data_IF_003691291757
#
_entry.id   IF_003691291757
#
_cell.length_a   1.000
_cell.length_b   1.000
_cell.length_c   1.000
_cell.angle_alpha   90.00
_cell.angle_beta   90.00
_cell.angle_gamma   90.00
#
_symmetry.space_group_name_H-M   'P 1'
#
loop_
_entity.id
_entity.type
_entity.pdbx_description
1 polymer ?
#
# COMPACT_ATOMS: atom_id res chain seq x y z
N UNK A 1 -21.11 11.93 19.18
CA UNK A 1 -20.81 13.41 18.92
C UNK A 1 -18.85 13.74 18.48
N UNK A 2 -19.28 14.56 17.42
CA UNK A 2 -18.32 15.06 16.44
C UNK A 2 -16.89 15.20 17.51
N UNK A 3 -16.07 14.60 17.18
CA UNK A 3 -14.50 15.27 18.27
C UNK A 3 -13.75 15.93 17.33
N UNK A 4 -14.34 16.77 16.48
CA UNK A 4 -14.01 17.26 15.42
C UNK A 4 -12.91 16.62 14.13
N UNK A 5 -13.00 15.28 13.85
CA UNK A 5 -12.31 14.57 12.74
C UNK A 5 -13.30 14.41 11.82
N UNK A 6 -12.69 15.01 10.67
CA UNK A 6 -13.18 15.11 9.22
C UNK A 6 -12.63 13.92 8.15
N UNK A 7 -11.30 13.95 8.64
CA UNK A 7 -10.65 12.68 7.59
C UNK A 7 -10.21 11.66 8.63
N UNK A 8 -9.66 10.61 8.12
CA UNK A 8 -9.22 9.57 8.77
C UNK A 8 -8.63 9.06 7.25
N UNK A 9 -7.09 8.17 7.65
CA UNK A 9 -6.72 7.13 6.91
C UNK A 9 -7.19 5.73 7.61
N UNK A 10 -7.52 4.64 6.46
CA UNK A 10 -7.85 3.56 7.06
C UNK A 10 -7.14 2.23 6.22
N UNK A 11 -7.36 0.73 6.24
CA UNK A 11 -6.93 0.48 4.99
C UNK A 11 -8.49 -1.08 4.81
N UNK A 12 -8.12 -0.85 3.22
CA UNK A 12 -8.92 -2.30 2.88
C UNK A 12 -8.23 -3.13 2.80
N UNK A 13 -7.86 -4.48 3.63
CA UNK A 13 -6.85 -5.40 3.58
C UNK A 13 -7.19 -6.36 2.23
N UNK A 14 -5.94 -6.30 1.19
CA UNK A 14 -5.96 -7.13 0.45
C UNK A 14 -5.83 -8.96 0.99
N UNK A 15 -5.54 -8.91 1.79
CA UNK A 15 -5.43 -10.44 2.50
C UNK A 15 -7.29 -10.93 2.96
N UNK A 16 -7.77 -9.94 3.48
CA UNK A 16 -9.22 -10.22 4.22
C UNK A 16 -10.34 -10.35 2.96
N UNK A 17 -9.61 -9.23 1.87
CA UNK A 17 -10.39 -9.33 0.94
C UNK A 17 -10.68 -10.34 -0.25
N UNK A 18 -9.28 -10.80 -1.03
CA UNK A 18 -9.19 -11.84 -1.72
C UNK A 18 -8.74 -12.98 -0.75
N UNK A 19 -9.90 -14.00 -0.36
CA UNK A 19 -9.11 -15.25 0.86
C UNK A 19 -8.70 -16.54 -0.57
N UNK A 20 -9.62 -16.18 -1.40
CA UNK A 20 -8.90 -17.38 -2.72
C UNK A 20 -9.00 -16.26 -4.11
N UNK A 21 -8.48 -17.08 -4.90
CA UNK A 21 -7.49 -16.34 -6.22
C UNK A 21 -9.34 -16.23 -6.94
N UNK A 22 -8.89 -14.69 -7.41
CA UNK A 22 -10.41 -13.65 -7.55
C UNK A 22 -11.17 -14.11 -7.50
N UNK A 23 -11.54 -14.34 -5.85
CA UNK A 23 -12.93 -14.10 -5.36
C UNK A 23 -12.65 -12.72 -4.21
N UNK A 24 -13.40 -12.10 -4.92
CA UNK A 24 -13.15 -10.72 -3.60
C UNK A 24 -14.44 -10.18 -3.06
N UNK A 25 -14.63 -10.44 -1.97
CA UNK A 25 -15.52 -9.94 -0.82
C UNK A 25 -15.33 -8.28 -0.33
N UNK A 26 -16.05 -7.58 -0.99
CA UNK A 26 -15.74 -6.47 -0.29
C UNK A 26 -17.00 -5.88 0.65
N UNK A 27 -17.53 -6.68 1.10
CA UNK A 27 -18.88 -6.41 2.04
C UNK A 27 -18.21 -5.42 3.72
N UNK A 28 -17.53 -6.14 3.97
CA UNK A 28 -16.91 -4.95 5.05
C UNK A 28 -16.61 -3.56 4.38
N UNK A 29 -15.60 -3.89 3.58
CA UNK A 29 -15.03 -2.21 2.82
C UNK A 29 -16.47 -1.47 2.42
N UNK A 30 -17.25 -2.01 1.92
CA UNK A 30 -18.32 -1.17 1.43
C UNK A 30 -19.29 -0.64 2.81
N UNK A 31 -19.07 -1.52 3.68
CA UNK A 31 -19.69 -1.10 4.97
C UNK A 31 -18.62 0.54 5.84
N UNK A 32 -17.70 -0.19 5.46
CA UNK A 32 -17.12 1.23 6.47
C UNK A 32 -17.07 2.14 5.43
N UNK A 33 -16.84 2.35 3.77
CA UNK A 33 -17.46 3.41 2.95
C UNK A 33 -18.92 4.36 3.36
N UNK A 34 -19.54 3.27 3.46
CA UNK A 34 -21.01 3.94 3.73
C UNK A 34 -20.81 4.30 5.08
N UNK A 35 -20.12 3.95 6.14
CA UNK A 35 -20.01 4.97 7.94
C UNK A 35 -19.26 5.73 7.03
N UNK A 36 -18.47 6.00 6.62
CA UNK A 36 -17.74 7.19 6.29
C UNK A 36 -18.07 8.15 6.08
N UNK A 37 -19.14 8.13 5.00
CA UNK A 37 -19.50 9.09 4.11
C UNK A 37 -21.01 9.63 5.07
N UNK A 38 -22.27 8.67 5.94
CA UNK A 38 -22.88 9.07 6.91
C UNK A 38 -22.84 10.04 8.02
N UNK A 39 -20.88 9.32 8.15
CA UNK A 39 -20.77 10.41 9.10
C UNK A 39 -19.67 11.91 8.33
N UNK A 40 -20.10 11.88 7.28
CA UNK A 40 -19.29 13.34 6.35
C UNK A 40 -17.47 13.05 6.44
N UNK A 41 -17.22 11.88 6.95
CA UNK A 41 -15.71 11.79 6.95
C UNK A 41 -15.05 11.55 5.81
N UNK A 42 -13.82 12.30 5.41
CA UNK A 42 -12.96 11.58 4.23
C UNK A 42 -11.98 10.86 4.65
N UNK A 43 -12.25 9.26 4.02
CA UNK A 43 -11.01 8.36 4.13
C UNK A 43 -9.95 8.24 3.10
N UNK A 44 -8.55 7.96 3.58
CA UNK A 44 -7.83 8.16 2.35
C UNK A 44 -7.58 6.37 2.46
N UNK A 45 -8.03 5.83 1.49
CA UNK A 45 -7.86 3.98 1.54
C UNK A 45 -6.27 3.57 1.41
N UNK A 46 -5.68 2.85 2.13
CA UNK A 46 -4.65 2.22 1.88
C UNK A 46 -5.04 0.64 1.20
N UNK A 47 -4.45 0.41 0.19
CA UNK A 47 -4.43 -0.73 -0.90
C UNK A 47 -4.12 -1.87 0.08
N UNK A 48 -2.74 -1.42 0.13
CA UNK A 48 -1.66 -2.85 0.95
C UNK A 48 -0.96 -2.28 2.05
N UNK A 49 -1.43 -2.39 3.02
CA UNK A 49 -0.66 -2.27 4.25
C UNK A 49 0.29 -3.67 5.04
N UNK A 50 1.37 -3.58 4.37
CA UNK A 50 2.26 -4.88 4.55
C UNK A 50 1.64 -6.52 4.19
N UNK A 51 0.72 -6.69 3.76
CA UNK A 51 -0.06 -7.76 3.46
C UNK A 51 -0.89 -8.02 2.35
N UNK A 52 -0.17 -9.24 1.56
CA UNK A 52 -0.98 -9.76 0.55
C UNK A 52 -1.12 -11.39 0.52
N UNK A 53 -2.40 -11.63 -0.46
CA UNK A 53 -2.82 -12.98 0.10
C UNK A 53 -1.67 -14.11 -0.18
N UNK A 54 -1.64 -15.15 0.64
CA UNK A 54 -0.75 -16.32 0.35
C UNK A 54 -0.24 -16.91 -0.18
N UNK A 55 -1.02 -17.00 -1.55
CA UNK A 55 -0.30 -17.63 -3.02
C UNK A 55 -0.23 -16.61 -3.69
N UNK A 56 0.26 -15.33 -3.14
CA UNK A 56 0.59 -13.98 -3.95
C UNK A 56 2.32 -14.22 -4.10
N UNK A 57 3.39 -14.23 -4.76
CA UNK A 57 4.55 -13.67 -4.74
C UNK A 57 5.38 -12.66 -4.68
N UNK A 58 5.31 -12.14 -4.15
CA UNK A 58 5.81 -10.21 -4.50
C UNK A 58 7.43 -10.31 -5.80
N UNK A 59 8.00 -11.44 -5.79
CA UNK A 59 8.98 -11.79 -6.51
C UNK A 59 8.66 -12.29 -7.50
N UNK A 60 7.06 -12.27 -8.17
CA UNK A 60 6.85 -13.06 -9.75
C UNK A 60 6.50 -12.09 -10.33
N UNK A 61 6.74 -12.15 -11.74
CA UNK A 61 6.37 -11.39 -12.90
C UNK A 61 5.10 -10.90 -12.47
N UNK A 62 4.23 -11.74 -12.34
CA UNK A 62 2.95 -11.66 -12.07
C UNK A 62 2.16 -10.71 -10.82
N UNK A 63 2.77 -10.35 -10.31
CA UNK A 63 2.62 -9.58 -8.66
C UNK A 63 2.12 -8.08 -9.01
N UNK A 64 2.74 -7.52 -10.01
CA UNK A 64 2.12 -5.74 -10.34
C UNK A 64 0.89 -6.33 -10.64
N UNK A 65 0.77 -6.75 -11.93
CA UNK A 65 -0.66 -6.92 -12.79
C UNK A 65 -1.66 -7.72 -11.66
N UNK A 66 -1.36 -8.52 -11.10
CA UNK A 66 -2.56 -8.79 -10.21
C UNK A 66 -2.73 -8.14 -8.79
N UNK A 67 -1.77 -7.08 -8.41
CA UNK A 67 -2.23 -6.02 -7.49
C UNK A 67 -2.97 -4.92 -8.10
N UNK A 68 -2.40 -4.46 -9.31
CA UNK A 68 -3.34 -3.65 -10.18
C UNK A 68 -4.41 -4.04 -10.19
N UNK A 69 -4.88 -5.00 -10.59
CA UNK A 69 -6.21 -5.89 -10.92
C UNK A 69 -7.43 -5.63 -9.65
N UNK A 70 -6.55 -5.97 -8.12
CA UNK A 70 -7.34 -5.81 -7.10
C UNK A 70 -7.76 -4.37 -6.94
N UNK A 71 -6.36 -3.17 -7.08
CA UNK A 71 -6.89 -1.73 -7.20
C UNK A 71 -7.63 -1.36 -7.42
N UNK A 72 -7.72 -1.79 -9.22
CA UNK A 72 -9.14 -1.29 -9.55
C UNK A 72 -10.38 -1.60 -9.14
N UNK A 73 -10.71 -2.94 -9.00
CA UNK A 73 -11.65 -3.33 -8.32
C UNK A 73 -12.04 -2.87 -7.24
N UNK A 74 -11.02 -2.27 -6.35
CA UNK A 74 -11.38 -1.13 -4.86
C UNK A 74 -11.56 -0.04 -5.44
N UNK A 75 -11.48 0.55 -5.98
CA UNK A 75 -11.65 1.62 -6.65
C UNK A 75 -13.04 2.19 -7.37
N UNK A 76 -13.32 1.02 -8.19
CA UNK A 76 -14.91 0.65 -8.91
C UNK A 76 -15.65 0.85 -7.51
N UNK A 77 -15.19 -0.12 -6.53
CA UNK A 77 -16.34 -0.27 -5.69
C UNK A 77 -16.55 0.44 -4.88
N UNK A 78 -15.25 1.50 -4.06
CA UNK A 78 -15.76 2.75 -3.46
C UNK A 78 -16.95 3.69 -4.55
N UNK A 79 -16.02 4.28 -6.15
CA UNK A 79 -16.84 4.72 -6.90
C UNK A 79 -18.77 4.47 -6.80
N UNK A 80 -19.01 3.05 -6.81
CA UNK A 80 -20.25 2.66 -6.75
C UNK A 80 -20.76 3.02 -5.23
N UNK A 81 -20.18 3.65 -4.20
CA UNK A 81 -20.31 3.32 -2.93
C UNK A 81 -20.64 5.25 -3.03
N UNK A 82 -20.48 5.62 -4.15
CA UNK A 82 -20.60 7.11 -4.02
C UNK A 82 -19.60 8.37 -4.02
N UNK A 83 -17.93 7.73 -4.06
CA UNK A 83 -16.91 8.35 -3.73
C UNK A 83 -16.41 8.15 -4.98
N UNK A 84 -16.74 9.16 -5.92
CA UNK A 84 -16.34 9.46 -6.95
C UNK A 84 -15.07 9.74 -7.14
N UNK A 85 -14.28 10.27 -6.09
CA UNK A 85 -12.89 10.65 -6.18
C UNK A 85 -12.13 10.36 -4.79
N UNK A 86 -11.74 8.82 -4.73
CA UNK A 86 -11.25 8.34 -3.51
C UNK A 86 -9.75 8.59 -3.50
N UNK A 87 -9.43 9.24 -2.35
CA UNK A 87 -7.85 9.02 -1.85
C UNK A 87 -7.71 7.83 -1.45
N UNK A 88 -6.49 7.42 -2.37
CA UNK A 88 -6.14 5.84 -2.27
C UNK A 88 -4.45 5.69 -2.24
N UNK A 89 -3.88 5.00 -1.48
CA UNK A 89 -2.91 4.88 -1.08
C UNK A 89 -2.64 3.65 -1.73
N UNK A 90 -1.83 3.32 -2.99
CA UNK A 90 -1.52 1.90 -3.29
C UNK A 90 -0.61 1.17 -2.07
N UNK A 91 0.20 1.31 -2.02
CA UNK A 91 1.61 0.66 -1.32
C UNK A 91 1.48 1.75 0.05
N UNK A 92 1.57 1.06 1.43
CA UNK A 92 2.11 1.73 2.54
C UNK A 92 3.61 1.55 2.86
N UNK A 93 4.59 2.50 2.67
CA UNK A 93 5.95 2.59 2.84
C UNK A 93 6.33 1.63 2.50
N UNK A 94 6.50 1.80 0.88
CA UNK A 94 7.76 0.51 0.19
C UNK A 94 9.11 0.50 0.62
N UNK A 95 9.95 1.55 1.23
CA UNK A 95 10.91 1.38 1.39
C UNK A 95 11.24 1.03 2.90
N UNK A 96 10.19 1.03 3.53
CA UNK A 96 10.25 0.40 4.75
C UNK A 96 9.91 -1.40 4.80
N UNK A 97 9.09 -1.17 3.80
CA UNK A 97 8.68 -3.00 3.48
C UNK A 97 9.70 -3.50 3.22
N UNK A 98 10.48 -2.83 2.14
CA UNK A 98 11.50 -3.54 1.11
C UNK A 98 12.66 -4.15 2.28
N UNK A 99 12.83 -2.74 3.07
CA UNK A 99 14.11 -3.25 4.11
C UNK A 99 13.51 -4.37 5.06
N UNK A 100 12.45 -4.06 5.59
CA UNK A 100 11.86 -5.14 6.77
C UNK A 100 12.07 -6.60 6.09
N UNK A 101 10.71 -6.73 4.91
CA UNK A 101 10.36 -8.07 4.54
C UNK A 101 11.70 -8.54 3.83
N UNK A 102 12.33 -7.69 3.23
CA UNK A 102 13.25 -7.77 1.52
C UNK A 102 14.70 -8.34 2.27
N UNK A 103 15.31 -7.40 3.33
CA UNK A 103 16.72 -7.09 3.48
C UNK A 103 16.91 -8.51 5.18
N UNK A 104 15.92 -7.61 6.04
CA UNK A 104 16.70 -8.26 7.07
C UNK A 104 15.48 -9.49 8.22
N UNK A 105 14.26 -9.66 7.27
CA UNK A 105 13.65 -11.12 8.04
C UNK A 105 12.97 -10.37 8.68
N UNK A 106 11.83 -9.17 9.17
CA UNK A 106 11.28 -8.84 10.29
C UNK A 106 9.99 -8.89 10.32
N UNK A 107 9.49 -8.96 8.46
CA UNK A 107 7.92 -9.47 8.56
C UNK A 107 8.29 -9.80 6.70
N UNK A 108 7.03 -10.67 6.68
CA UNK A 108 6.71 -10.87 5.23
C UNK A 108 7.20 -10.07 4.12
N UNK A 109 7.91 -10.40 3.13
CA UNK A 109 7.90 -12.15 2.63
C UNK A 109 9.35 -12.53 3.84
N UNK A 110 9.82 -12.28 4.64
CA UNK A 110 11.30 -12.86 5.43
C UNK A 110 12.45 -12.81 4.52
N UNK A 111 12.43 -12.43 3.89
CA UNK A 111 13.64 -12.26 2.95
C UNK A 111 14.51 -11.98 3.41
N UNK A 112 15.94 -11.91 3.25
CA UNK A 112 17.25 -11.56 3.26
C UNK A 112 18.28 -10.88 2.18
N UNK A 113 18.75 -9.88 2.01
CA UNK A 113 19.23 -9.06 1.14
C UNK A 113 18.83 -8.74 -0.30
N UNK A 114 17.39 -9.17 -0.71
CA UNK A 114 16.14 -9.18 -1.63
C UNK A 114 15.68 -7.72 -1.93
N UNK A 115 15.89 -6.36 -0.92
CA UNK A 115 15.24 -5.43 -0.30
C UNK A 115 14.90 -4.31 -1.47
N UNK A 116 16.29 -4.07 -2.82
CA UNK A 116 16.24 -3.41 -3.70
C UNK A 116 15.19 -4.44 -4.49
N UNK A 117 15.17 -5.94 -4.75
CA UNK A 117 14.46 -6.65 -5.68
C UNK A 117 12.98 -6.31 -5.35
N UNK A 118 12.64 -6.39 -3.77
CA UNK A 118 11.10 -6.28 -3.66
C UNK A 118 10.62 -4.95 -3.69
N UNK A 119 11.56 -3.85 -3.49
CA UNK A 119 11.13 -2.27 -4.01
C UNK A 119 10.94 -2.01 -5.17
N UNK A 120 11.62 -2.59 -6.18
CA UNK A 120 11.43 -2.32 -7.79
C UNK A 120 9.79 -3.42 -8.18
N UNK A 121 9.52 -4.44 -7.53
CA UNK A 121 8.50 -4.92 -7.83
C UNK A 121 7.50 -4.27 -7.18
N UNK A 122 7.30 -3.32 -5.88
CA UNK A 122 6.23 -2.68 -5.13
C UNK A 122 6.30 -1.43 -6.16
N UNK A 123 7.22 -1.07 -6.40
CA UNK A 123 7.25 0.41 -6.96
C UNK A 123 6.38 -0.04 -8.54
N UNK A 124 6.86 -0.97 -9.58
CA UNK A 124 6.19 -1.56 -10.49
C UNK A 124 4.61 -1.58 -9.96
N UNK A 125 4.32 -2.66 -9.14
CA UNK A 125 2.78 -2.47 -8.98
C UNK A 125 2.24 -1.36 -8.22
N UNK A 126 2.67 -0.43 -7.69
CA UNK A 126 2.36 1.21 -7.71
C UNK A 126 2.00 1.81 -8.73
N UNK A 127 2.77 2.09 -9.94
CA UNK A 127 2.98 2.51 -11.12
C UNK A 127 1.28 1.74 -11.58
N UNK A 128 1.21 0.30 -12.05
CA UNK A 128 0.62 -0.73 -12.60
C UNK A 128 -1.38 -0.20 -12.08
N UNK A 129 -0.75 -0.18 -10.48
CA UNK A 129 -2.50 0.28 -10.07
C UNK A 129 -2.93 1.36 -10.12
N UNK A 130 -1.71 2.15 -10.20
CA UNK A 130 -2.69 3.84 -10.39
C UNK A 130 -3.19 4.01 -11.76
N UNK A 131 -2.64 3.45 -12.81
CA UNK A 131 -2.86 3.34 -14.20
C UNK A 131 -3.76 2.62 -14.52
N UNK A 132 -4.04 1.34 -14.01
CA UNK A 132 -5.70 0.76 -13.84
C UNK A 132 -6.74 0.88 -13.43
N UNK A 133 -6.31 2.11 -11.42
CA UNK A 133 -7.33 2.77 -11.06
C UNK A 133 -7.67 4.20 -11.99
N UNK A 134 -7.00 4.56 -12.65
CA UNK A 134 -7.50 5.64 -13.41
C UNK A 134 -8.58 5.70 -14.72
N UNK A 135 -8.30 4.12 -15.04
CA UNK A 135 -9.12 3.89 -16.01
C UNK A 135 -10.79 3.57 -15.75
N UNK A 136 -11.05 3.07 -14.21
CA UNK A 136 -12.26 2.81 -13.41
C UNK A 136 -12.91 3.95 -12.63
N UNK A 137 -11.76 4.96 -12.80
CA UNK A 137 -12.37 5.65 -11.38
C UNK A 137 -10.87 7.34 -11.97
N UNK A 138 -11.39 7.99 -12.72
CA UNK A 138 -10.80 9.12 -13.97
C UNK A 138 -9.81 10.17 -12.68
N UNK A 139 -11.05 10.54 -12.18
CA UNK A 139 -11.00 11.02 -10.76
C UNK A 139 -9.93 10.82 -9.21
N UNK A 140 -9.88 9.62 -9.36
CA UNK A 140 -8.59 9.15 -8.44
C UNK A 140 -7.73 10.19 -7.89
N UNK A 141 -7.48 10.11 -6.50
CA UNK A 141 -6.41 11.19 -6.01
C UNK A 141 -5.57 9.87 -5.60
N UNK A 142 -3.94 10.35 -5.23
CA UNK A 142 -3.44 9.39 -4.43
C UNK A 142 -2.27 10.05 -3.68
N UNK A 143 -1.59 9.08 -2.49
CA UNK A 143 -0.99 9.80 -1.58
C UNK A 143 -0.39 8.00 -1.59
N UNK A 144 1.07 8.70 -1.55
CA UNK A 144 2.46 7.93 -1.44
C UNK A 144 3.23 8.11 -0.14
N UNK A 145 2.81 7.38 1.08
CA UNK A 145 3.76 7.60 2.52
C UNK A 145 4.76 7.19 2.11
N UNK A 146 5.86 7.74 2.78
CA UNK A 146 6.87 6.67 2.81
C UNK A 146 7.95 7.42 4.28
N UNK A 147 8.60 6.95 4.85
CA UNK A 147 9.37 7.18 5.78
C UNK A 147 10.68 8.47 5.69
N UNK A 148 10.21 9.29 6.44
CA UNK A 148 11.53 10.47 6.13
C UNK A 148 12.49 9.80 7.49
N UNK A 149 13.70 9.37 6.87
CA UNK A 149 14.63 8.92 8.10
C UNK A 149 16.22 9.88 7.54
N UNK A 150 16.36 10.47 8.97
CA UNK A 150 17.83 11.03 8.82
C UNK A 150 18.44 10.44 9.75
N UNK A 151 19.54 9.61 9.09
CA UNK A 151 20.76 8.47 9.10
C UNK A 151 21.98 9.97 9.73
N UNK A 152 22.01 9.81 11.40
CA UNK A 152 23.22 10.52 11.49
C UNK A 152 23.99 9.86 12.46
N UNK A 153 25.59 10.33 11.40
CA UNK A 153 26.57 9.12 12.16
C UNK A 153 26.89 9.52 13.68
N UNK A 154 27.04 8.57 14.66
CA UNK A 154 27.27 8.01 15.96
C UNK A 154 28.73 8.64 15.72
N UNK A 155 28.88 9.78 16.56
CA UNK A 155 30.73 10.96 16.15
C UNK A 155 31.53 9.61 16.82
N UNK A 156 31.75 8.38 17.00
CA UNK A 156 32.73 7.04 17.20
C UNK A 156 33.08 6.52 16.22
N UNK A 157 31.75 6.37 14.86
CA UNK A 157 31.99 5.34 14.06
C UNK A 157 31.68 6.29 12.43
N UNK A 158 32.51 6.78 12.16
CA UNK A 158 31.95 7.83 10.76
C UNK A 158 32.13 7.09 9.75
N UNK A 159 32.23 5.94 9.87
CA UNK A 159 32.86 5.04 8.08
C UNK A 159 31.59 4.13 7.97
N UNK A 160 30.98 3.53 8.95
CA UNK A 160 30.01 2.76 8.97
C UNK A 160 28.51 3.30 8.56
N UNK A 161 28.34 4.83 9.09
CA UNK A 161 27.16 5.26 8.79
C UNK A 161 27.39 5.96 7.44
N UNK A 162 28.37 6.23 6.62
CA UNK A 162 28.45 6.42 5.68
C UNK A 162 27.85 5.19 4.48
N UNK A 163 27.80 3.87 4.66
CA UNK A 163 27.93 2.78 4.04
C UNK A 163 26.70 2.40 3.94
N UNK A 164 25.43 3.19 4.94
CA UNK A 164 24.07 2.74 5.60
C UNK A 164 23.45 4.21 4.57
N UNK A 165 23.72 5.37 4.92
CA UNK A 165 23.50 6.33 4.39
C UNK A 165 23.75 5.96 2.87
N UNK A 166 24.25 5.38 1.98
CA UNK A 166 23.89 5.03 0.38
C UNK A 166 23.88 4.39 0.10
N UNK A 167 22.86 3.10 0.90
CA UNK A 167 22.12 2.19 0.89
C UNK A 167 20.75 2.88 0.75
N UNK A 168 20.10 3.48 1.27
CA UNK A 168 18.89 4.14 1.29
C UNK A 168 18.47 5.27 0.41
N UNK A 169 19.45 5.97 -0.96
CA UNK A 169 19.28 6.55 -1.77
C UNK A 169 18.87 5.58 -2.88
#
# INVERSE_FOLDING_TARGET
>A
RSIGITACRDGISWVRTERHPGIVDFSAARRMARAAREQNVRVIWDLMHFGWPDDVDPFSTSFPSRFAHYASRVAAMLRDEGDGAPILTPINEMSYLAWAGGDVRCMNPFEAARGVELKAQLVRATIEAIEAVRVVCPHARFLQPEPIIRIVPAALKPKTCRRVASANL
#
